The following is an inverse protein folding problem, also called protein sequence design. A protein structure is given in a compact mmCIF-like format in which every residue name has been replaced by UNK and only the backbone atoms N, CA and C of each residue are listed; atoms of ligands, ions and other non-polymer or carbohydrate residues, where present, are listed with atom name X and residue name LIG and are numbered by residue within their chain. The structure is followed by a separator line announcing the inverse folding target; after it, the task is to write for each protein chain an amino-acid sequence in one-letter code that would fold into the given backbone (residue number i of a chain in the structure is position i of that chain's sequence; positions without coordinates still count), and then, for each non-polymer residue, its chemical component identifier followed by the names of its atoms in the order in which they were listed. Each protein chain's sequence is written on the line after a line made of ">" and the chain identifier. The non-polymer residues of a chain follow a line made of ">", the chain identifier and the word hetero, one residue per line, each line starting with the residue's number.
data_IF_150893332310
#
_entry.id   IF_150893332310
#
_cell.length_a   1.000
_cell.length_b   1.000
_cell.length_c   1.000
_cell.angle_alpha   90.00
_cell.angle_beta   90.00
_cell.angle_gamma   90.00
#
_symmetry.space_group_name_H-M   'P 1'
#
loop_
_entity.id
_entity.type
_entity.pdbx_description
1 polymer ?
#
# COMPACT_ATOMS: atom_id res chain seq x y z
N UNK A 1 -29.33 -11.66 -0.25
CA UNK A 1 -28.42 -12.78 -0.74
C UNK A 1 -27.72 -12.18 -1.89
N UNK A 2 -26.11 -11.49 -1.06
CA UNK A 2 -25.77 -11.03 -2.53
C UNK A 2 -24.99 -12.04 -3.31
N UNK A 3 -25.10 -12.04 -4.71
CA UNK A 3 -25.19 -12.74 -5.53
C UNK A 3 -23.75 -13.11 -5.80
N UNK A 4 -22.78 -13.84 -5.26
CA UNK A 4 -21.15 -13.93 -5.38
C UNK A 4 -20.90 -14.05 -6.56
N UNK A 5 -20.03 -12.99 -6.55
CA UNK A 5 -19.14 -13.27 -8.13
C UNK A 5 -18.72 -14.71 -8.61
N UNK A 6 -18.48 -15.07 -10.25
CA UNK A 6 -18.24 -15.70 -10.44
C UNK A 6 -16.73 -16.75 -10.29
N UNK A 7 -15.98 -15.90 -9.71
CA UNK A 7 -14.78 -16.05 -9.48
C UNK A 7 -14.66 -16.90 -8.23
N UNK A 8 -15.67 -16.29 -7.45
CA UNK A 8 -15.97 -16.98 -5.83
C UNK A 8 -16.41 -17.78 -5.94
N UNK A 9 -17.22 -18.02 -6.49
CA UNK A 9 -18.27 -19.41 -6.48
C UNK A 9 -17.09 -20.33 -7.04
N UNK A 10 -16.43 -20.35 -8.13
CA UNK A 10 -15.30 -20.80 -8.76
C UNK A 10 -14.39 -21.53 -7.41
N UNK A 11 -13.73 -20.73 -6.87
CA UNK A 11 -12.84 -20.84 -5.68
C UNK A 11 -13.64 -21.41 -4.36
N UNK A 12 -14.57 -21.38 -3.92
CA UNK A 12 -15.54 -22.05 -2.98
C UNK A 12 -15.56 -23.22 -3.08
N UNK A 13 -16.25 -23.95 -4.78
CA UNK A 13 -15.81 -25.30 -5.08
C UNK A 13 -14.67 -25.76 -5.43
N UNK A 14 -13.69 -25.47 -6.20
CA UNK A 14 -12.68 -25.56 -6.73
C UNK A 14 -11.70 -26.31 -5.41
N UNK A 15 -11.74 -24.73 -4.70
CA UNK A 15 -10.22 -25.02 -3.56
C UNK A 15 -10.82 -26.03 -2.81
N UNK A 16 -11.72 -26.93 -2.01
CA UNK A 16 -12.19 -27.68 -1.41
C UNK A 16 -12.04 -29.08 -1.85
N UNK A 17 -12.12 -29.02 -3.38
CA UNK A 17 -12.17 -30.26 -4.30
C UNK A 17 -11.01 -30.91 -4.37
N UNK A 18 -10.04 -29.69 -4.87
CA UNK A 18 -8.17 -29.61 -5.01
C UNK A 18 -7.76 -30.67 -3.71
N UNK A 19 -8.49 -29.45 -2.33
CA UNK A 19 -7.78 -30.23 -0.88
C UNK A 19 -8.17 -31.87 -1.12
N UNK A 20 -9.46 -32.15 -1.28
CA UNK A 20 -9.97 -33.73 -0.96
C UNK A 20 -8.76 -34.49 -2.14
N UNK A 21 -9.15 -34.01 -3.23
CA UNK A 21 -8.32 -34.88 -4.36
C UNK A 21 -6.57 -34.89 -3.62
N UNK A 22 -6.29 -34.13 -3.39
CA UNK A 22 -4.78 -34.05 -3.00
C UNK A 22 -5.01 -35.07 -1.85
N UNK A 23 -5.68 -34.96 -1.04
CA UNK A 23 -5.81 -35.83 0.02
C UNK A 23 -6.15 -37.30 -0.02
N UNK A 24 -6.83 -37.96 -0.63
CA UNK A 24 -7.02 -39.27 -1.53
C UNK A 24 -6.21 -40.03 -2.43
N UNK A 25 -5.39 -38.70 -3.11
CA UNK A 25 -4.27 -39.29 -4.17
C UNK A 25 -3.71 -39.99 -3.52
N UNK A 26 -2.67 -41.27 -4.16
CA UNK A 26 -1.67 -41.73 -3.62
C UNK A 26 -0.15 -40.61 -3.50
N UNK A 27 0.23 -40.90 -2.39
CA UNK A 27 1.28 -40.05 -1.99
C UNK A 27 2.52 -40.44 -3.68
N UNK A 28 3.17 -39.40 -3.82
CA UNK A 28 4.48 -39.39 -4.70
C UNK A 28 5.72 -40.03 -4.34
N UNK A 29 5.99 -40.73 -5.15
CA UNK A 29 7.27 -40.98 -4.64
C UNK A 29 8.46 -40.23 -3.77
N UNK A 30 8.94 -40.13 -3.37
CA UNK A 30 9.93 -39.08 -2.36
C UNK A 30 9.23 -38.27 -1.23
N UNK A 31 7.68 -38.01 -1.86
CA UNK A 31 7.11 -36.93 -0.59
C UNK A 31 6.40 -37.86 0.30
N UNK A 32 6.52 -37.65 1.38
CA UNK A 32 6.19 -38.19 2.78
C UNK A 32 4.49 -37.89 2.70
N UNK A 33 3.85 -38.50 3.30
CA UNK A 33 2.05 -38.25 3.36
C UNK A 33 1.82 -37.04 4.27
N UNK A 34 3.05 -36.43 5.36
CA UNK A 34 2.88 -35.22 6.32
C UNK A 34 2.67 -34.22 5.39
N UNK A 35 3.72 -33.83 4.11
CA UNK A 35 3.81 -33.18 3.51
C UNK A 35 3.07 -33.12 1.71
N UNK A 36 2.54 -34.06 1.39
CA UNK A 36 1.09 -34.06 0.74
C UNK A 36 0.29 -33.39 1.11
N UNK A 37 -0.23 -33.75 2.27
CA UNK A 37 -1.38 -32.74 3.58
C UNK A 37 -1.35 -31.24 3.38
N UNK A 38 0.33 -31.11 3.66
CA UNK A 38 0.73 -29.51 3.79
C UNK A 38 0.19 -28.96 2.10
N UNK A 39 0.84 -29.46 1.55
CA UNK A 39 0.73 -28.61 0.23
C UNK A 39 -1.15 -29.19 -0.76
N UNK A 40 -1.32 -29.74 0.32
CA UNK A 40 -2.91 -29.55 0.03
C UNK A 40 -3.64 -28.56 0.56
N UNK A 41 -3.66 -28.17 1.71
CA UNK A 41 -3.55 -27.22 2.27
C UNK A 41 -3.18 -25.81 1.97
N UNK A 42 -1.63 -25.68 1.21
CA UNK A 42 -1.31 -24.53 0.36
C UNK A 42 -2.21 -24.40 -0.50
N UNK A 43 -2.50 -25.46 -1.58
CA UNK A 43 -3.07 -25.07 -3.00
C UNK A 43 -4.62 -24.62 -2.34
N UNK A 44 -5.20 -25.19 -1.62
CA UNK A 44 -6.54 -24.60 -0.75
C UNK A 44 -6.05 -22.98 -0.51
N UNK A 45 -5.71 -22.97 -0.12
CA UNK A 45 -5.01 -21.50 0.36
C UNK A 45 -5.25 -20.74 -1.28
N UNK A 46 -4.20 -20.89 -1.85
CA UNK A 46 -3.35 -20.27 -3.43
C UNK A 46 -5.05 -20.31 -3.85
N UNK A 47 -5.90 -21.53 -4.20
CA UNK A 47 -6.95 -21.38 -4.71
C UNK A 47 -7.76 -19.69 -3.99
N UNK A 48 -7.83 -20.23 -3.07
CA UNK A 48 -8.88 -19.20 -2.10
C UNK A 48 -8.46 -17.57 -2.35
N UNK A 49 -6.73 -17.46 -1.97
CA UNK A 49 -6.77 -16.35 -2.60
C UNK A 49 -6.44 -15.44 -3.60
N UNK A 50 -6.26 -16.77 -4.94
CA UNK A 50 -6.54 -15.88 -6.33
C UNK A 50 -7.93 -15.55 -6.56
N UNK A 51 -8.73 -16.54 -5.91
CA UNK A 51 -10.38 -16.14 -6.08
C UNK A 51 -10.64 -15.43 -5.53
N UNK A 52 -10.20 -14.79 -4.29
CA UNK A 52 -11.08 -14.20 -3.42
C UNK A 52 -12.17 -14.88 -2.91
N UNK A 53 -12.47 -16.08 -2.77
CA UNK A 53 -13.81 -17.39 -2.66
C UNK A 53 -13.79 -16.40 -0.72
N UNK A 54 -13.08 -16.42 -0.05
CA UNK A 54 -13.67 -15.66 1.22
C UNK A 54 -12.69 -14.87 1.51
N UNK A 55 -12.64 -13.96 2.42
CA UNK A 55 -11.72 -12.93 2.88
C UNK A 55 -10.21 -13.42 3.18
N UNK A 56 -8.81 -12.75 2.67
CA UNK A 56 -7.57 -12.84 2.91
C UNK A 56 -7.69 -13.39 4.02
N UNK A 57 -7.64 -12.74 5.10
CA UNK A 57 -7.27 -12.84 6.68
C UNK A 57 -8.16 -14.52 6.97
N UNK A 58 -9.38 -14.88 6.38
CA UNK A 58 -9.77 -15.87 6.73
C UNK A 58 -9.36 -17.52 6.22
N UNK A 59 -8.96 -16.96 4.68
CA UNK A 59 -7.69 -18.32 3.97
C UNK A 59 -6.39 -18.31 5.00
N UNK A 60 -6.30 -16.99 5.63
CA UNK A 60 -4.96 -16.86 6.13
C UNK A 60 -4.76 -17.87 7.63
N UNK A 61 -6.20 -18.11 8.04
CA UNK A 61 -6.32 -18.82 9.48
C UNK A 61 -6.59 -20.01 9.51
N UNK A 62 -6.75 -20.71 7.90
CA UNK A 62 -7.24 -21.93 7.83
C UNK A 62 -6.30 -22.93 8.62
N UNK A 63 -4.74 -22.12 8.45
CA UNK A 63 -3.48 -23.30 9.11
C UNK A 63 -4.07 -23.91 10.13
N UNK A 64 -4.97 -22.79 11.24
CA UNK A 64 -4.84 -22.93 12.38
C UNK A 64 -5.92 -24.46 13.01
N UNK A 65 -6.59 -24.78 11.95
CA UNK A 65 -8.07 -25.59 12.33
C UNK A 65 -7.23 -26.79 11.34
N UNK A 66 -6.61 -26.79 10.09
CA UNK A 66 -6.53 -27.46 8.96
C UNK A 66 -5.51 -28.83 9.12
N UNK A 67 -4.22 -27.60 10.09
CA UNK A 67 -3.06 -28.20 10.49
C UNK A 67 -2.59 -29.44 11.51
N UNK A 68 -3.75 -28.79 12.68
CA UNK A 68 -4.12 -30.20 13.53
C UNK A 68 -5.13 -31.28 12.95
N UNK A 69 -6.14 -30.97 12.26
CA UNK A 69 -7.05 -31.65 11.88
C UNK A 69 -6.19 -32.89 11.22
N UNK A 70 -5.50 -32.53 9.95
CA UNK A 70 -4.77 -33.29 9.47
C UNK A 70 -3.48 -34.08 9.95
N UNK A 71 -3.37 -33.22 11.02
CA UNK A 71 -1.84 -33.96 11.80
C UNK A 71 -0.67 -33.64 11.56
N UNK A 72 -0.66 -32.76 10.40
CA UNK A 72 0.09 -32.11 10.22
C UNK A 72 1.46 -30.93 10.88
N UNK A 73 1.08 -30.31 11.97
CA UNK A 73 1.53 -29.59 13.35
C UNK A 73 0.75 -29.36 14.23
N UNK A 74 1.00 -29.23 15.68
CA UNK A 74 0.42 -28.95 16.61
C UNK A 74 -0.08 -28.01 16.65
N UNK A 75 -1.68 -28.17 17.28
CA UNK A 75 -2.10 -26.74 17.59
C UNK A 75 -1.15 -25.59 18.14
N UNK A 76 -0.53 -25.48 19.12
CA UNK A 76 0.30 -24.66 19.97
C UNK A 76 1.35 -24.12 19.02
N UNK A 77 1.72 -25.33 18.01
CA UNK A 77 2.55 -24.79 17.15
C UNK A 77 2.64 -23.99 16.17
N UNK A 78 1.17 -24.22 15.51
CA UNK A 78 0.97 -23.26 14.58
C UNK A 78 0.04 -22.13 15.04
N UNK A 79 -0.01 -21.87 16.81
CA UNK A 79 -0.12 -20.78 16.48
C UNK A 79 0.48 -19.82 16.96
N UNK A 80 1.83 -20.33 17.45
CA UNK A 80 2.88 -19.19 17.89
C UNK A 80 3.53 -18.58 16.57
N UNK A 81 2.63 -19.15 15.16
CA UNK A 81 3.22 -17.95 14.05
C UNK A 81 2.47 -17.04 13.82
N UNK A 82 1.02 -17.02 14.46
CA UNK A 82 0.76 -15.48 14.00
C UNK A 82 1.11 -14.70 15.79
N UNK A 83 2.15 -14.90 16.43
CA UNK A 83 2.76 -14.56 17.59
C UNK A 83 3.78 -13.22 16.93
N UNK A 84 4.23 -13.58 15.97
CA UNK A 84 5.44 -12.46 15.45
C UNK A 84 5.50 -11.34 15.71
N UNK A 85 6.49 -10.48 16.41
CA UNK A 85 6.90 -9.44 17.22
C UNK A 85 6.83 -8.36 15.93
N UNK A 86 6.62 -8.44 14.56
CA UNK A 86 7.11 -7.82 13.23
C UNK A 86 5.19 -7.58 13.01
N UNK A 87 4.28 -8.36 13.06
CA UNK A 87 2.55 -8.04 13.51
C UNK A 87 2.67 -7.35 14.09
N UNK A 88 2.94 -6.58 15.48
CA UNK A 88 2.88 -5.91 16.58
C UNK A 88 3.65 -4.50 16.18
N UNK A 89 4.85 -4.56 15.43
CA UNK A 89 5.07 -3.24 14.87
C UNK A 89 4.13 -2.50 14.10
N UNK A 90 3.94 -3.53 12.96
CA UNK A 90 2.72 -3.47 11.96
C UNK A 90 1.78 -2.60 12.45
N UNK A 91 0.92 -3.34 13.47
CA UNK A 91 -0.41 -3.00 14.10
C UNK A 91 0.30 -1.50 14.84
N UNK A 92 0.85 -1.77 15.20
CA UNK A 92 1.22 0.24 15.83
C UNK A 92 1.73 1.04 14.83
N UNK A 93 2.06 0.76 14.04
CA UNK A 93 2.21 1.88 12.85
C UNK A 93 1.02 2.34 11.89
N UNK A 94 -0.25 1.13 12.11
CA UNK A 94 -1.66 1.24 11.59
C UNK A 94 -2.28 1.96 12.68
N UNK A 95 -2.08 2.48 13.98
CA UNK A 95 -2.54 3.15 15.22
C UNK A 95 -2.50 4.04 14.93
N UNK A 96 -0.86 4.55 14.18
CA UNK A 96 0.01 5.66 14.42
C UNK A 96 -0.74 6.47 12.77
N UNK A 97 -0.83 6.02 12.33
CA UNK A 97 -1.44 6.33 10.75
C UNK A 97 -3.06 6.52 10.64
N UNK A 98 -3.88 5.60 11.57
CA UNK A 98 -4.96 6.14 11.65
C UNK A 98 -5.22 7.46 12.61
N UNK A 99 -4.04 7.80 13.37
CA UNK A 99 -4.02 8.98 14.45
C UNK A 99 -4.12 9.96 13.61
N UNK A 100 -3.10 9.95 12.30
CA UNK A 100 -2.38 10.94 11.73
C UNK A 100 -3.77 11.13 10.87
N UNK A 101 -4.88 10.56 10.03
CA UNK A 101 -6.05 10.42 9.94
C UNK A 101 -6.83 11.51 10.11
N UNK A 102 -7.09 10.91 11.30
CA UNK A 102 -8.29 11.59 12.62
C UNK A 102 -8.21 13.01 12.50
N UNK A 103 -6.86 13.42 12.36
CA UNK A 103 -6.33 14.41 13.14
C UNK A 103 -6.13 15.25 11.89
N UNK A 104 -6.75 14.93 10.46
CA UNK A 104 -6.09 15.40 9.66
C UNK A 104 -4.79 15.90 9.25
N UNK A 105 -3.78 15.25 10.17
CA UNK A 105 -2.29 16.11 9.70
C UNK A 105 -2.35 15.34 8.57
N UNK A 106 -2.13 14.27 7.95
CA UNK A 106 -1.41 13.99 6.63
C UNK A 106 -2.10 14.53 5.27
N UNK A 107 -3.68 15.29 5.63
CA UNK A 107 -3.61 16.39 4.29
C UNK A 107 -3.00 17.54 4.93
N UNK A 108 -2.75 18.08 5.97
CA UNK A 108 -1.87 19.02 5.60
C UNK A 108 -0.19 19.26 5.46
N UNK A 109 0.25 17.78 5.38
CA UNK A 109 1.84 17.77 5.19
C UNK A 109 1.42 17.08 3.48
N UNK A 110 0.55 16.86 2.97
CA UNK A 110 0.24 16.77 1.95
C UNK A 110 0.58 17.97 0.99
N UNK A 111 -0.85 18.82 1.58
CA UNK A 111 -0.44 20.24 1.19
C UNK A 111 0.16 20.82 0.49
N UNK A 112 1.16 21.13 1.85
CA UNK A 112 2.30 21.95 2.00
C UNK A 112 3.48 21.71 1.29
N UNK A 113 3.62 20.09 1.40
CA UNK A 113 4.74 19.89 0.20
C UNK A 113 4.15 20.13 -1.07
N UNK A 114 2.95 20.23 -1.94
CA UNK A 114 2.71 20.63 -2.87
C UNK A 114 2.94 22.01 -3.13
N UNK A 115 2.44 22.75 -2.32
CA UNK A 115 2.64 23.89 -2.59
C UNK A 115 3.95 24.64 -2.11
N UNK A 116 5.11 23.89 -2.01
CA UNK A 116 6.49 24.13 -1.95
C UNK A 116 6.97 23.91 -2.94
N UNK A 117 6.82 22.98 -3.89
CA UNK A 117 7.59 22.56 -4.94
C UNK A 117 7.55 23.72 -6.37
N UNK A 118 6.36 23.99 -6.24
CA UNK A 118 6.23 25.90 -7.21
C UNK A 118 5.58 25.73 -8.11
N UNK A 119 5.43 26.58 -8.86
CA UNK A 119 4.30 27.18 -9.97
C UNK A 119 4.13 26.33 -11.94
N UNK A 120 5.10 25.12 -11.48
CA UNK A 120 4.80 24.75 -12.83
C UNK A 120 4.07 23.78 -12.70
N UNK A 121 3.56 23.02 -14.03
CA UNK A 121 2.19 21.95 -13.92
C UNK A 121 2.87 20.41 -13.73
N UNK A 122 4.10 20.34 -14.42
CA UNK A 122 5.09 18.89 -14.23
C UNK A 122 5.55 19.16 -12.96
N UNK A 123 6.23 20.24 -12.13
CA UNK A 123 6.11 20.29 -10.81
C UNK A 123 5.12 20.05 -9.69
N UNK A 124 3.81 20.64 -9.96
CA UNK A 124 2.82 20.22 -9.48
C UNK A 124 2.30 19.02 -9.47
N UNK A 125 2.36 18.29 -10.39
CA UNK A 125 2.20 16.49 -10.34
C UNK A 125 3.78 15.98 -9.88
N UNK A 126 4.68 16.69 -9.54
CA UNK A 126 6.07 15.78 -8.89
C UNK A 126 5.33 16.33 -7.27
N UNK A 127 4.75 17.08 -7.40
CA UNK A 127 4.27 17.75 -5.81
C UNK A 127 3.27 16.66 -5.23
N UNK A 128 2.55 16.16 -6.13
CA UNK A 128 1.80 15.34 -5.78
C UNK A 128 2.10 13.93 -5.71
N UNK A 129 2.91 13.34 -6.67
CA UNK A 129 4.03 12.54 -6.25
C UNK A 129 4.72 11.90 -5.13
N UNK A 130 5.19 13.24 -5.02
CA UNK A 130 6.10 13.07 -4.03
C UNK A 130 5.42 12.98 -2.06
N UNK A 131 4.45 13.93 -2.56
CA UNK A 131 3.34 14.05 -1.21
C UNK A 131 2.46 12.95 -0.85
N UNK A 132 2.34 12.33 -2.01
CA UNK A 132 1.90 10.94 -2.13
C UNK A 132 2.81 9.86 -1.66
N UNK A 133 3.86 9.44 -2.22
CA UNK A 133 4.92 8.69 -1.47
C UNK A 133 5.14 8.91 -0.31
N UNK A 134 5.27 10.24 0.20
CA UNK A 134 6.12 10.09 1.65
C UNK A 134 4.81 9.75 3.06
N UNK A 135 3.65 9.85 2.12
CA UNK A 135 2.47 9.66 2.96
C UNK A 135 2.27 8.24 3.13
N UNK A 136 2.34 7.70 1.74
CA UNK A 136 2.84 6.26 1.82
C UNK A 136 3.81 5.82 2.47
N UNK A 137 4.91 5.59 2.82
CA UNK A 137 5.93 5.15 3.73
C UNK A 137 5.30 5.06 5.21
N UNK A 138 4.40 5.81 5.60
CA UNK A 138 3.38 5.65 7.08
C UNK A 138 1.82 5.39 6.96
N UNK A 139 1.71 5.53 6.13
CA UNK A 139 0.21 5.01 5.65
C UNK A 139 0.57 3.73 4.58
N UNK A 140 -1.02 3.34 4.38
CA UNK A 140 -1.37 1.97 3.71
C UNK A 140 -1.32 2.68 2.18
N UNK A 141 -1.21 2.04 1.08
CA UNK A 141 -1.18 2.37 0.15
C UNK A 141 -2.91 2.76 -0.67
N UNK A 142 -3.12 2.14 -0.24
CA UNK A 142 -4.73 2.38 -0.61
C UNK A 142 -5.67 3.19 -0.02
N UNK A 143 -5.14 3.76 1.22
CA UNK A 143 -5.60 4.82 2.01
C UNK A 143 -5.26 6.29 1.36
N UNK A 144 -3.70 6.11 1.20
CA UNK A 144 -2.79 7.12 0.64
C UNK A 144 -3.42 7.34 -0.62
N UNK A 145 -3.63 6.80 -1.17
CA UNK A 145 -4.67 6.66 -2.95
C UNK A 145 -5.87 7.95 -3.02
N UNK A 146 -6.69 6.58 -1.39
CA UNK A 146 -8.07 7.15 -1.40
C UNK A 146 -8.05 9.09 -0.99
N UNK A 147 -7.06 9.42 -0.17
CA UNK A 147 -6.97 10.72 0.36
C UNK A 147 -6.15 11.68 -0.59
N UNK A 148 -5.69 11.34 -1.62
CA UNK A 148 -5.24 12.13 -2.74
C UNK A 148 -5.85 12.39 -3.91
N UNK A 149 -6.69 11.29 -3.90
CA UNK A 149 -7.95 11.34 -4.77
C UNK A 149 -8.26 12.73 -5.37
N UNK A 150 -9.39 12.83 -4.19
CA UNK A 150 -10.50 14.18 -4.00
C UNK A 150 -9.34 15.67 -3.85
N UNK A 151 -8.29 15.46 -4.00
CA UNK A 151 -7.50 17.06 -3.50
C UNK A 151 -7.16 16.98 -5.48
N UNK A 152 -6.63 16.12 -6.04
CA UNK A 152 -5.95 16.01 -7.63
C UNK A 152 -7.31 16.45 -8.09
N UNK A 153 -8.17 15.54 -8.41
CA UNK A 153 -9.93 15.53 -8.80
C UNK A 153 -9.72 17.17 -8.87
N UNK A 154 -10.02 17.66 -7.72
CA UNK A 154 -10.63 19.30 -7.56
C UNK A 154 -9.69 19.81 -8.42
N UNK A 155 -8.33 19.77 -8.06
CA UNK A 155 -7.00 20.33 -8.98
C UNK A 155 -7.58 20.37 -10.66
N UNK A 156 -8.15 18.74 -11.08
CA UNK A 156 -8.30 19.21 -12.36
C UNK A 156 -9.51 19.20 -12.83
N UNK A 157 -10.50 18.90 -12.31
CA UNK A 157 -11.64 19.69 -12.57
C UNK A 157 -11.60 21.35 -12.52
N UNK A 158 -10.47 22.28 -12.14
CA UNK A 158 -11.06 23.50 -11.95
C UNK A 158 -10.17 24.14 -12.98
N UNK A 159 -8.62 23.26 -13.05
CA UNK A 159 -8.14 23.26 -14.35
C UNK A 159 -9.05 23.00 -15.74
N UNK A 160 -9.99 22.51 -15.82
CA UNK A 160 -10.98 21.81 -16.74
C UNK A 160 -11.89 23.41 -17.63
N UNK A 161 -12.14 24.15 -16.20
CA UNK A 161 -13.06 25.03 -16.79
C UNK A 161 -12.95 25.78 -17.55
N UNK A 162 -11.39 25.93 -18.16
CA UNK A 162 -11.38 26.61 -19.61
C UNK A 162 -11.24 25.96 -20.10
N UNK A 163 -11.48 24.14 -20.57
CA UNK A 163 -11.34 23.53 -21.74
C UNK A 163 -12.46 22.84 -22.06
N UNK A 164 -13.66 23.46 -23.03
CA UNK A 164 -14.48 23.00 -23.02
C UNK A 164 -14.48 21.44 -24.02
N UNK A 165 -13.54 21.46 -24.53
CA UNK A 165 -12.68 19.69 -24.78
C UNK A 165 -12.65 18.72 -24.19
N UNK A 166 -12.96 18.90 -22.91
CA UNK A 166 -11.83 17.69 -22.03
C UNK A 166 -10.49 17.11 -22.20
N UNK A 167 -9.85 17.85 -22.86
CA UNK A 167 -8.71 17.53 -22.99
C UNK A 167 -7.76 17.51 -22.10
N UNK A 168 -7.93 18.29 -20.75
CA UNK A 168 -7.01 18.02 -19.77
C UNK A 168 -7.48 16.75 -18.69
N UNK A 169 -8.95 16.67 -18.67
CA UNK A 169 -9.04 15.97 -18.24
C UNK A 169 -8.72 14.23 -18.46
N UNK A 170 -8.80 13.86 -19.54
CA UNK A 170 -8.35 13.29 -20.56
C UNK A 170 -6.69 12.80 -20.02
N UNK A 171 -6.07 14.58 -20.15
CA UNK A 171 -4.50 14.22 -20.45
C UNK A 171 -4.22 14.53 -19.23
N UNK A 172 -4.06 15.73 -18.02
CA UNK A 172 -3.47 15.51 -16.84
C UNK A 172 -4.48 14.34 -16.10
N UNK A 173 -5.93 15.16 -16.20
CA UNK A 173 -6.65 14.16 -14.93
C UNK A 173 -6.08 12.30 -15.30
N UNK A 174 -5.98 12.29 -16.28
CA UNK A 174 -5.84 10.52 -16.24
C UNK A 174 -4.24 10.30 -15.86
N UNK A 175 -3.01 11.32 -16.22
CA UNK A 175 -1.53 11.31 -15.69
C UNK A 175 -1.61 11.44 -14.38
N UNK A 176 -2.05 12.31 -13.75
CA UNK A 176 -1.96 12.67 -12.54
C UNK A 176 -2.83 11.47 -11.24
N UNK A 177 -3.84 10.75 -11.71
CA UNK A 177 -4.05 9.65 -10.87
C UNK A 177 -3.26 8.77 -11.27
N UNK A 178 -2.73 8.24 -12.48
CA UNK A 178 -1.52 7.43 -12.49
C UNK A 178 -0.32 7.62 -11.38
N UNK A 179 0.14 9.05 -11.25
CA UNK A 179 0.96 9.94 -11.06
C UNK A 179 0.81 9.19 -9.32
N UNK A 180 -0.02 9.33 -9.00
CA UNK A 180 -0.47 9.41 -7.32
C UNK A 180 -0.58 7.28 -7.31
N UNK A 181 -1.22 6.71 -8.20
CA UNK A 181 -1.68 5.74 -7.96
C UNK A 181 0.33 4.98 -7.63
N UNK A 182 0.73 5.14 -8.53
CA UNK A 182 1.95 4.42 -8.89
C UNK A 182 2.92 5.15 -7.59
N UNK A 183 2.70 6.18 -7.71
CA UNK A 183 3.99 6.85 -5.98
C UNK A 183 2.89 6.34 -4.91
N UNK A 184 1.98 6.18 -4.30
CA UNK A 184 1.64 5.62 -3.10
C UNK A 184 2.32 4.06 -3.45
N UNK A 185 2.37 3.32 -4.39
CA UNK A 185 3.41 2.54 -4.29
C UNK A 185 4.34 2.05 -4.40
N UNK A 186 4.98 2.99 -4.69
CA UNK A 186 6.49 3.01 -4.72
C UNK A 186 6.85 3.24 -3.16
N UNK A 187 6.55 4.79 -2.79
CA UNK A 187 6.27 4.87 -1.16
C UNK A 187 5.83 4.30 -0.35
N UNK A 188 5.54 3.06 -0.55
CA UNK A 188 4.76 2.33 0.64
C UNK A 188 6.58 1.49 0.84
N UNK A 189 6.62 1.27 -0.51
CA UNK A 189 7.72 0.29 -0.51
C UNK A 189 9.31 0.83 0.52
N UNK A 190 8.99 2.05 0.96
CA UNK A 190 10.56 2.84 1.46
C UNK A 190 10.49 2.60 3.00
N UNK A 191 9.75 2.22 3.88
CA UNK A 191 9.48 1.53 5.05
C UNK A 191 9.12 0.21 5.80
N UNK A 192 9.34 -0.09 6.39
CA UNK A 192 8.85 -1.72 7.41
C UNK A 192 7.36 -1.67 7.44
N UNK A 193 6.87 -0.29 7.65
CA UNK A 193 5.42 -0.34 7.66
C UNK A 193 4.56 0.12 6.59
N UNK A 194 4.81 0.36 5.79
CA UNK A 194 4.21 0.62 4.97
C UNK A 194 2.93 0.02 3.97
N UNK A 195 3.90 -1.40 3.77
CA UNK A 195 2.86 -2.41 3.41
C UNK A 195 3.20 -3.81 4.09
N UNK A 196 2.07 -4.90 4.10
CA UNK A 196 3.03 -5.80 4.75
C UNK A 196 3.54 -6.40 4.18
N UNK A 197 3.77 -7.09 2.69
CA UNK A 197 4.93 -7.62 1.96
C UNK A 197 6.62 -7.26 2.71
N UNK A 198 6.48 -6.20 3.12
CA UNK A 198 7.60 -5.34 3.99
C UNK A 198 7.78 -6.35 5.21
N UNK A 199 6.90 -6.30 5.96
CA UNK A 199 6.89 -7.03 7.30
C UNK A 199 7.06 -8.55 6.83
N UNK A 200 6.26 -9.11 6.10
CA UNK A 200 6.80 -10.52 5.86
C UNK A 200 8.40 -10.80 5.21
N UNK A 201 8.97 -9.85 5.12
CA UNK A 201 10.09 -10.58 4.42
C UNK A 201 10.79 -10.62 5.68
N UNK A 202 11.50 -9.82 6.16
CA UNK A 202 12.47 -10.29 7.58
C UNK A 202 11.85 -10.95 8.26
N UNK A 203 10.38 -11.11 8.98
CA UNK A 203 9.67 -12.73 9.35
C UNK A 203 10.40 -13.67 8.97
N UNK A 204 9.87 -14.14 7.23
CA UNK A 204 11.00 -14.89 6.50
C UNK A 204 12.01 -15.59 6.42
N UNK A 205 12.77 -14.11 6.49
CA UNK A 205 14.41 -14.33 6.24
C UNK A 205 15.23 -14.67 7.91
N UNK A 206 14.62 -14.58 8.97
CA UNK A 206 14.22 -14.79 10.39
C UNK A 206 14.40 -16.22 10.11
N UNK A 207 13.29 -16.96 9.57
CA UNK A 207 12.73 -18.11 9.70
C UNK A 207 13.69 -19.15 8.98
N UNK A 208 14.07 -18.62 7.81
CA UNK A 208 14.37 -19.22 6.81
C UNK A 208 16.36 -19.53 7.22
N UNK A 209 16.62 -18.49 7.64
CA UNK A 209 17.91 -17.66 7.79
C UNK A 209 18.14 -17.45 9.25
N UNK A 210 18.13 -18.63 10.03
CA UNK A 210 18.20 -18.40 11.67
C UNK A 210 19.34 -17.18 12.06
N UNK A 211 20.77 -17.65 10.99
CA UNK A 211 22.01 -17.12 11.38
C UNK A 211 22.19 -15.68 10.88
N UNK A 212 21.40 -14.90 9.72
CA UNK A 212 21.59 -13.96 9.50
C UNK A 212 20.97 -12.61 10.20
N UNK A 213 21.91 -11.24 10.08
CA UNK A 213 21.17 -9.81 10.64
C UNK A 213 20.86 -10.02 10.67
N UNK A 214 19.98 -9.40 11.23
CA UNK A 214 18.12 -9.10 12.00
C UNK A 214 18.08 -7.86 10.78
N UNK A 215 16.90 -8.16 10.05
CA UNK A 215 16.42 -6.77 8.96
C UNK A 215 15.84 -5.61 10.00
N UNK A 216 16.28 -4.64 10.64
CA UNK A 216 15.76 -3.71 11.48
C UNK A 216 15.22 -3.03 10.77
N UNK A 217 14.67 -1.55 11.17
CA UNK A 217 13.90 -1.11 10.84
C UNK A 217 15.14 0.15 9.79
N UNK A 218 16.36 0.60 10.27
CA UNK A 218 17.34 1.33 9.80
C UNK A 218 17.58 0.43 7.92
N UNK A 219 18.06 -0.80 8.88
CA UNK A 219 18.48 -1.74 7.23
C UNK A 219 17.38 -1.71 6.32
N UNK A 220 16.39 -1.82 6.57
CA UNK A 220 15.15 -1.95 5.49
C UNK A 220 15.29 -0.33 5.06
N UNK A 221 14.84 0.59 5.88
CA UNK A 221 15.09 2.25 4.71
C UNK A 221 16.62 1.94 4.27
N UNK A 222 17.76 2.33 4.29
CA UNK A 222 18.83 2.17 4.09
C UNK A 222 18.53 1.54 2.52
N UNK A 223 17.86 0.43 2.21
CA UNK A 223 17.71 -0.12 0.75
C UNK A 223 16.63 0.58 0.08
N UNK A 224 15.72 0.52 0.95
CA UNK A 224 14.52 0.64 -0.19
C UNK A 224 14.36 2.17 -0.25
N UNK A 225 14.62 2.98 0.55
CA UNK A 225 14.33 4.31 0.71
C UNK A 225 15.32 5.46 -0.82
N UNK A 226 16.56 4.47 -1.22
CA UNK A 226 17.30 4.75 -2.34
C UNK A 226 16.63 4.25 -3.24
N UNK A 227 15.97 3.26 -3.64
CA UNK A 227 14.87 2.96 -4.59
C UNK A 227 13.79 3.83 -5.03
N UNK A 228 12.87 4.38 -3.77
CA UNK A 228 12.25 4.96 -3.93
C UNK A 228 12.76 6.10 -4.64
N UNK A 229 13.56 6.76 -3.86
CA UNK A 229 14.35 8.23 -4.89
C UNK A 229 14.43 8.08 -6.12
N UNK A 230 15.05 6.85 -6.12
CA UNK A 230 15.61 6.56 -7.75
C UNK A 230 13.69 6.30 -8.78
N UNK A 231 12.97 5.21 -8.35
CA UNK A 231 11.85 5.52 -9.27
C UNK A 231 11.13 6.20 -9.49
N UNK A 232 10.60 7.20 -8.12
CA UNK A 232 10.29 8.49 -8.53
C UNK A 232 10.63 9.44 -9.11
N UNK A 233 11.34 9.67 -9.40
CA UNK A 233 11.91 10.44 -10.98
C UNK A 233 11.92 9.71 -12.38
N UNK A 234 12.08 8.19 -12.31
CA UNK A 234 11.57 7.86 -13.31
C UNK A 234 10.19 7.52 -13.96
N UNK A 235 9.33 7.32 -12.83
CA UNK A 235 8.52 7.18 -13.13
C UNK A 235 7.04 8.59 -13.69
N UNK A 236 8.18 9.60 -13.05
CA UNK A 236 7.65 10.68 -13.03
C UNK A 236 8.08 11.52 -15.06
N UNK A 237 9.43 10.57 -15.05
CA UNK A 237 9.71 10.94 -16.23
C UNK A 237 8.96 10.43 -17.29
N UNK A 238 8.42 9.14 -17.10
CA UNK A 238 7.71 7.98 -18.17
C UNK A 238 6.11 8.91 -18.28
N UNK A 239 5.50 9.42 -17.23
CA UNK A 239 4.38 10.13 -17.56
C UNK A 239 4.54 11.19 -17.59
N UNK A 240 5.39 12.06 -17.81
CA UNK A 240 5.76 13.37 -18.62
C UNK A 240 5.61 13.01 -19.80
N UNK A 241 6.36 12.03 -20.63
CA UNK A 241 6.26 11.49 -21.71
C UNK A 241 5.00 11.14 -22.30
N UNK A 242 3.89 10.34 -21.41
CA UNK A 242 2.97 9.88 -21.83
C UNK A 242 1.35 10.69 -21.89
N UNK A 243 1.88 11.89 -20.82
CA UNK A 243 1.21 13.09 -21.07
C UNK A 243 1.38 14.14 -22.17
N UNK A 244 2.76 14.18 -22.93
CA UNK A 244 3.27 14.83 -23.85
C UNK A 244 2.42 13.83 -24.92
N UNK A 245 2.65 12.67 -25.34
CA UNK A 245 1.62 11.76 -26.52
C UNK A 245 0.02 11.96 -26.15
N UNK A 246 -0.70 12.72 -24.85
CA UNK A 246 -1.65 12.87 -24.60
C UNK A 246 -1.71 14.68 -25.00
N UNK A 247 -1.14 15.33 -25.83
CA UNK A 247 -1.62 16.16 -26.28
C UNK A 247 -1.05 17.58 -25.13
N UNK A 248 -0.46 16.96 -24.09
CA UNK A 248 -0.81 18.04 -22.81
C UNK A 248 0.08 19.19 -23.09
N UNK A 249 1.34 19.28 -23.70
CA UNK A 249 2.57 20.04 -24.46
C UNK A 249 2.00 21.37 -25.09
N UNK A 250 0.77 21.25 -25.55
CA UNK A 250 -0.38 21.82 -26.54
C UNK A 250 -1.33 22.73 -26.19
N UNK A 251 -1.92 22.40 -24.46
CA UNK A 251 -2.72 23.20 -23.41
C UNK A 251 -2.06 23.89 -23.26
N UNK A 252 -2.86 25.23 -23.08
CA UNK A 252 -2.69 26.88 -21.75
C UNK A 252 -3.32 26.15 -20.71
N UNK A 253 -2.17 26.20 -19.60
CA UNK A 253 -2.45 25.37 -18.31
C UNK A 253 -2.83 26.09 -17.16
N UNK A 254 -4.06 27.49 -16.39
CA UNK A 254 -3.28 28.03 -15.60
C UNK A 254 -2.73 27.42 -13.97
N UNK A 255 -1.12 27.62 -13.98
CA UNK A 255 -0.45 27.18 -12.48
C UNK A 255 -1.10 27.84 -11.36
N UNK A 256 -1.75 28.76 -11.82
CA UNK A 256 -2.02 29.72 -10.43
C UNK A 256 -3.63 29.19 -10.28
N UNK A 257 -4.09 28.43 -11.06
CA UNK A 257 -5.63 28.45 -10.93
C UNK A 257 -5.33 27.01 -9.80
N UNK A 258 -4.37 25.83 -10.34
CA UNK A 258 -4.01 24.65 -9.79
C UNK A 258 -3.24 24.93 -8.35
N UNK A 259 -3.22 26.24 -7.96
CA UNK A 259 -2.21 26.10 -7.09
C UNK A 259 -3.22 26.74 -5.87
N UNK A 260 -4.20 27.65 -6.20
CA UNK A 260 -5.25 28.54 -5.59
C UNK A 260 -5.81 27.29 -4.88
N UNK A 261 -6.52 26.79 -5.64
CA UNK A 261 -7.30 25.05 -5.24
C UNK A 261 -6.60 24.38 -4.19
N UNK A 262 -5.09 24.22 -4.30
CA UNK A 262 -4.58 23.68 -3.01
C UNK A 262 -4.16 24.24 -1.60
N UNK A 263 -4.47 25.63 -2.42
CA UNK A 263 -4.11 26.40 -1.72
C UNK A 263 -5.73 26.81 -0.17
N UNK A 264 -6.75 27.12 -0.86
CA UNK A 264 -7.78 26.89 -0.61
C UNK A 264 -8.13 25.70 0.72
N UNK A 265 -7.49 24.58 -0.22
CA UNK A 265 -8.22 23.04 0.39
C UNK A 265 -7.10 23.48 1.90
N UNK A 266 -6.01 23.78 2.28
CA UNK A 266 -5.19 24.15 3.09
C UNK A 266 -5.88 25.01 3.94
N UNK A 267 -6.44 26.20 3.79
CA UNK A 267 -6.92 27.07 4.42
C UNK A 267 -8.18 26.73 5.23
N UNK A 268 -9.00 25.27 4.53
CA UNK A 268 -10.36 24.84 5.00
C UNK A 268 -9.86 24.22 6.11
N UNK A 269 -8.44 23.39 6.40
CA UNK A 269 -8.17 22.90 7.55
C UNK A 269 -7.59 23.77 8.43
N UNK A 270 -7.54 25.12 8.40
CA UNK A 270 -7.55 26.21 9.79
C UNK A 270 -5.84 26.25 10.50
N UNK A 271 -6.05 26.76 11.68
CA UNK A 271 -4.64 26.10 12.35
C UNK A 271 -4.76 25.13 13.30
N UNK A 272 -3.21 24.58 13.37
CA UNK A 272 -3.26 23.40 13.72
C UNK A 272 -4.05 23.28 15.01
N UNK A 273 -4.47 21.73 15.17
CA UNK A 273 -5.65 21.79 16.39
C UNK A 273 -4.53 21.37 17.70
N UNK A 274 -4.71 20.79 18.64
CA UNK A 274 -4.23 20.50 19.90
C UNK A 274 -3.44 19.05 19.29
N UNK A 275 -4.78 18.66 19.10
CA UNK A 275 -4.96 16.91 18.69
C UNK A 275 -3.99 16.84 17.48
N UNK A 276 -3.79 17.20 16.38
CA UNK A 276 -2.81 18.13 15.35
C UNK A 276 -1.35 17.65 15.65
N UNK A 277 -1.14 18.55 16.84
CA UNK A 277 0.21 18.69 17.68
C UNK A 277 0.37 17.89 17.71
N UNK A 278 -0.03 16.83 18.77
CA UNK A 278 0.57 16.05 19.52
C UNK A 278 0.55 14.43 19.01
N UNK A 279 -0.67 14.51 18.28
CA UNK A 279 -0.04 13.12 16.95
C UNK A 279 0.78 13.62 15.85
N UNK A 280 1.04 14.97 15.78
CA UNK A 280 2.68 15.14 15.14
C UNK A 280 3.96 14.91 16.08
N UNK A 281 3.82 14.83 17.09
CA UNK A 281 5.15 14.27 18.10
C UNK A 281 5.14 12.88 18.78
N UNK A 282 4.09 12.54 18.80
CA UNK A 282 3.92 11.25 18.75
C UNK A 282 4.14 10.20 17.10
N UNK A 283 4.29 10.85 16.17
CA UNK A 283 4.65 10.72 15.16
C UNK A 283 6.22 10.65 14.97
N UNK A 284 6.36 11.77 14.82
CA UNK A 284 7.96 12.19 14.71
C UNK A 284 9.27 11.43 15.43
N UNK A 285 8.61 11.69 16.67
CA UNK A 285 9.48 10.71 17.80
C UNK A 285 9.25 9.23 17.92
N UNK A 286 8.33 8.50 17.16
CA UNK A 286 8.16 7.29 16.72
C UNK A 286 9.26 7.10 15.63
N UNK A 287 9.05 7.65 14.81
CA UNK A 287 9.93 7.79 13.31
C UNK A 287 11.47 7.63 13.98
N UNK A 288 11.55 8.36 14.70
CA UNK A 288 13.13 9.00 15.20
C UNK A 288 13.35 7.45 15.92
N UNK A 289 12.89 7.60 17.13
CA UNK A 289 13.15 5.78 17.97
C UNK A 289 12.88 4.46 16.97
N UNK A 290 12.40 4.69 15.86
CA UNK A 290 12.38 3.16 14.66
C UNK A 290 13.75 3.55 13.96
N UNK A 291 14.49 4.53 13.76
CA UNK A 291 15.88 5.11 13.12
C UNK A 291 16.69 5.14 13.36
N UNK A 292 16.85 5.02 14.84
CA UNK A 292 17.62 5.14 15.97
C UNK A 292 18.12 4.25 17.05
N UNK A 293 17.44 3.78 16.82
CA UNK A 293 17.37 2.11 17.44
C UNK A 293 18.05 1.12 17.05
#
# INVERSE_FOLDING_TARGET
>A
MEILSPSRRIGLLLGPTLLLLMLVAPSQEGLSPLAQRMAAVVVLMAVFWITEAVPIAVTALLPLALFPLLGIAASKQTALAYGNHLLFLFIGGCLIAAGLQKWNLHRRIALSIILWIGPDLKRIMMGFMLATAFLSMWISNTATTLMMWPVALAVVVELAQSDAQGRIERSFGTVLMLAIAYSASVGGMSTLIGTGTNVAFPALMRELFPDSPEIGFTTWMALALPLTAVFLPLIWLVLLRYAAYLGLGQIEISVEAARRVVSEKLAELGRPSRGEKTIAVAFFMTVFLWVFR
#
